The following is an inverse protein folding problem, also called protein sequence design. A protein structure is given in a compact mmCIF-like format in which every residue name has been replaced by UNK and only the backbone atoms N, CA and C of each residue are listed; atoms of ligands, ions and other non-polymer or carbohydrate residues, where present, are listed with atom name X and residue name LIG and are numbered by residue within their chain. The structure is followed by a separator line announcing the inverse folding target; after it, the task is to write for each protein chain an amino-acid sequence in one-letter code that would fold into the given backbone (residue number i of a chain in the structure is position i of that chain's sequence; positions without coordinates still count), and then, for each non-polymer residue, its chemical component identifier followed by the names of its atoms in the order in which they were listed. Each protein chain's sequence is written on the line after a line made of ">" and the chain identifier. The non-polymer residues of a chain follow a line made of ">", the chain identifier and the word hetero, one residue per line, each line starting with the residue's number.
data_IF_087109938899
#
_entry.id   IF_087109938899
#
_cell.length_a   1.000
_cell.length_b   1.000
_cell.length_c   1.000
_cell.angle_alpha   90.00
_cell.angle_beta   90.00
_cell.angle_gamma   90.00
#
_symmetry.space_group_name_H-M   'P 1'
#
loop_
_entity.id
_entity.type
_entity.pdbx_description
1 polymer ?
#
# COMPACT_ATOMS: atom_id res chain seq x y z
N UNK A 1 21.31 -57.95 59.07
CA UNK A 1 19.85 -58.41 59.19
C UNK A 1 18.96 -57.21 59.03
N UNK A 2 18.72 -56.78 57.73
CA UNK A 2 18.19 -57.38 56.63
C UNK A 2 16.45 -57.99 57.22
N UNK A 3 15.45 -57.77 55.83
CA UNK A 3 14.34 -58.33 55.76
C UNK A 3 13.71 -57.23 56.00
N UNK A 4 12.52 -56.78 55.43
CA UNK A 4 12.19 -57.36 53.79
C UNK A 4 11.08 -56.14 53.78
N UNK A 5 10.89 -55.51 52.42
CA UNK A 5 9.21 -55.45 52.21
C UNK A 5 9.18 -55.56 50.95
N UNK A 6 8.15 -56.38 50.79
CA UNK A 6 7.84 -57.01 49.69
C UNK A 6 6.90 -56.43 48.62
N UNK A 7 6.73 -56.08 47.69
CA UNK A 7 6.16 -55.33 46.96
C UNK A 7 4.44 -55.11 46.30
N UNK A 8 3.87 -54.19 46.64
CA UNK A 8 2.79 -54.11 45.99
C UNK A 8 2.81 -54.18 44.79
N UNK A 9 1.81 -54.92 44.14
CA UNK A 9 1.53 -55.04 42.57
C UNK A 9 0.59 -53.61 42.06
N UNK A 10 1.76 -53.24 41.12
CA UNK A 10 0.98 -52.29 39.99
C UNK A 10 0.92 -52.76 38.75
N UNK A 11 0.36 -53.89 38.38
CA UNK A 11 0.03 -54.61 37.37
C UNK A 11 -1.53 -53.66 36.93
N UNK A 12 -1.35 -52.56 35.90
CA UNK A 12 -2.14 -51.86 34.84
C UNK A 12 -1.32 -50.44 34.84
N UNK A 13 -0.64 -50.28 34.03
CA UNK A 13 -0.28 -49.01 33.20
C UNK A 13 0.39 -49.55 31.72
N UNK A 14 -0.51 -48.85 30.50
CA UNK A 14 0.03 -49.04 29.77
C UNK A 14 1.47 -48.54 29.49
N UNK A 15 2.76 -49.47 29.12
CA UNK A 15 3.78 -48.88 28.95
C UNK A 15 4.18 -47.08 27.76
N UNK A 16 4.75 -46.59 28.12
CA UNK A 16 5.14 -45.29 27.79
C UNK A 16 5.55 -46.13 26.90
N UNK A 17 5.23 -45.57 25.46
CA UNK A 17 5.78 -46.05 24.56
C UNK A 17 7.10 -44.93 24.31
N UNK A 18 7.59 -44.24 24.60
CA UNK A 18 8.53 -43.19 24.41
C UNK A 18 9.59 -43.74 25.37
N UNK A 19 10.20 -44.15 26.25
CA UNK A 19 10.99 -44.73 27.15
C UNK A 19 12.38 -45.07 26.63
N UNK A 20 12.48 -44.78 25.42
CA UNK A 20 13.39 -45.40 24.49
C UNK A 20 14.17 -44.03 23.55
N UNK A 21 13.97 -43.07 23.75
CA UNK A 21 14.24 -41.58 23.03
C UNK A 21 15.10 -40.90 24.44
N UNK A 22 16.71 -41.08 23.29
CA UNK A 22 17.64 -40.44 23.58
C UNK A 22 17.59 -39.08 23.83
N UNK A 23 18.41 -38.55 24.23
CA UNK A 23 18.24 -36.70 25.10
C UNK A 23 18.53 -35.65 23.58
N UNK A 24 18.91 -36.62 22.79
CA UNK A 24 18.89 -35.52 21.45
C UNK A 24 17.62 -35.26 20.94
N UNK A 25 16.41 -36.13 21.50
CA UNK A 25 15.02 -35.41 20.70
C UNK A 25 14.78 -34.56 21.87
N UNK A 26 15.24 -34.68 22.92
CA UNK A 26 14.34 -33.04 23.67
C UNK A 26 15.13 -32.14 23.38
N UNK A 27 16.50 -31.94 23.29
CA UNK A 27 17.36 -30.73 22.46
C UNK A 27 16.75 -30.60 21.43
N UNK A 28 16.21 -30.87 20.05
CA UNK A 28 16.30 -30.84 19.25
C UNK A 28 14.31 -30.24 19.12
N UNK A 29 13.69 -30.75 20.05
CA UNK A 29 12.58 -30.15 20.34
C UNK A 29 12.58 -28.27 21.01
N UNK A 30 13.35 -27.89 21.90
CA UNK A 30 13.41 -27.12 22.07
C UNK A 30 14.30 -25.93 21.41
N UNK A 31 15.48 -26.32 20.64
CA UNK A 31 15.27 -25.74 19.23
C UNK A 31 14.58 -25.63 18.10
N UNK A 32 14.07 -26.47 17.77
CA UNK A 32 12.82 -26.21 16.86
C UNK A 32 11.86 -25.48 17.37
N UNK A 33 11.26 -25.34 18.76
CA UNK A 33 10.51 -24.14 19.66
C UNK A 33 10.95 -22.88 19.52
N UNK A 34 12.13 -22.77 19.71
CA UNK A 34 12.72 -21.25 19.16
C UNK A 34 12.95 -20.85 17.85
N UNK A 35 12.97 -21.79 16.98
CA UNK A 35 12.81 -21.89 15.62
C UNK A 35 11.94 -21.24 15.06
N UNK A 36 10.51 -21.83 15.91
CA UNK A 36 9.13 -21.58 15.49
C UNK A 36 8.79 -19.94 16.12
N UNK A 37 8.94 -18.97 16.14
CA UNK A 37 8.63 -17.90 16.91
C UNK A 37 8.66 -16.86 15.50
N UNK A 38 9.14 -17.03 14.64
CA UNK A 38 9.23 -16.08 13.56
C UNK A 38 8.90 -16.46 12.12
N UNK A 39 9.04 -17.77 11.50
CA UNK A 39 8.57 -18.54 10.53
C UNK A 39 6.68 -18.78 10.25
N UNK A 40 6.00 -18.93 11.90
CA UNK A 40 4.96 -19.30 11.71
C UNK A 40 3.83 -18.34 10.94
N UNK A 41 4.16 -17.02 10.94
CA UNK A 41 3.60 -15.73 10.57
C UNK A 41 3.72 -15.88 8.99
N UNK A 42 4.58 -16.32 8.50
CA UNK A 42 4.68 -16.68 6.84
C UNK A 42 3.48 -17.52 5.91
N UNK A 43 3.21 -18.65 7.24
CA UNK A 43 2.80 -19.98 6.87
C UNK A 43 1.11 -19.26 6.96
N UNK A 44 1.02 -18.22 7.88
CA UNK A 44 -0.05 -18.21 7.84
C UNK A 44 -0.97 -17.57 6.82
N UNK A 45 0.07 -16.67 6.11
CA UNK A 45 -0.29 -15.66 4.61
C UNK A 45 -0.64 -16.87 3.57
N UNK A 46 0.41 -17.69 3.25
CA UNK A 46 0.25 -18.64 2.24
C UNK A 46 -1.08 -19.76 2.28
N UNK A 47 -1.52 -20.03 3.67
CA UNK A 47 -2.50 -20.45 3.50
C UNK A 47 -3.63 -19.88 3.23
N UNK A 48 -4.06 -18.39 3.47
CA UNK A 48 -4.89 -17.93 2.91
C UNK A 48 -5.23 -17.95 1.31
N UNK A 49 -4.04 -17.88 0.89
CA UNK A 49 -4.02 -18.23 -0.89
C UNK A 49 -4.56 -19.81 -1.06
N UNK A 50 -3.74 -21.11 -0.01
CA UNK A 50 -4.80 -22.40 -0.50
C UNK A 50 -5.84 -22.40 -0.09
N UNK A 51 -6.68 -21.72 1.28
CA UNK A 51 -7.63 -21.89 1.76
C UNK A 51 -8.81 -21.09 0.71
N UNK A 52 -8.33 -20.11 0.11
CA UNK A 52 -9.62 -19.89 -0.84
C UNK A 52 -9.06 -20.29 -2.66
N UNK A 53 -8.19 -20.89 -2.93
CA UNK A 53 -7.94 -21.87 -4.55
C UNK A 53 -8.57 -23.06 -3.72
N UNK A 54 -8.59 -23.68 -2.47
CA UNK A 54 -9.69 -24.93 -1.66
C UNK A 54 -11.02 -25.04 -1.91
N UNK A 55 -11.49 -23.32 -1.64
CA UNK A 55 -13.03 -23.38 -1.91
C UNK A 55 -13.01 -23.25 -3.69
N UNK A 56 -12.59 -22.59 -4.36
CA UNK A 56 -12.38 -22.86 -5.49
C UNK A 56 -12.20 -24.23 -6.33
N UNK A 57 -11.50 -24.88 -5.62
CA UNK A 57 -10.97 -26.44 -6.05
C UNK A 57 -12.31 -27.44 -6.04
N UNK A 58 -13.04 -27.22 -4.45
CA UNK A 58 -14.14 -28.25 -4.00
C UNK A 58 -15.39 -28.18 -4.84
N UNK A 59 -14.89 -26.93 -5.82
CA UNK A 59 -16.12 -26.61 -6.73
C UNK A 59 -15.96 -27.48 -8.25
N UNK A 60 -15.18 -28.14 -8.18
CA UNK A 60 -15.03 -29.11 -9.97
C UNK A 60 -15.55 -30.64 -9.61
N UNK A 61 -16.36 -30.82 -10.02
CA UNK A 61 -16.97 -32.09 -10.05
C UNK A 61 -16.75 -32.93 -11.95
N UNK A 62 -16.08 -32.44 -12.66
CA UNK A 62 -15.90 -32.99 -13.87
C UNK A 62 -14.79 -33.05 -14.15
N UNK A 63 -13.97 -34.27 -15.28
CA UNK A 63 -12.92 -34.38 -15.63
C UNK A 63 -12.35 -33.03 -16.53
N UNK A 64 -13.39 -32.50 -17.35
CA UNK A 64 -12.86 -31.33 -18.04
C UNK A 64 -13.13 -29.82 -16.97
N UNK A 65 -13.73 -29.61 -15.79
CA UNK A 65 -13.60 -28.80 -14.81
C UNK A 65 -12.25 -28.31 -15.06
N UNK A 66 -11.69 -26.84 -14.87
CA UNK A 66 -10.85 -26.38 -14.96
C UNK A 66 -11.11 -24.68 -14.01
N UNK A 67 -10.32 -24.77 -12.73
CA UNK A 67 -10.38 -23.72 -12.45
C UNK A 67 -9.32 -22.38 -12.71
N UNK A 68 -9.36 -21.25 -13.35
CA UNK A 68 -8.36 -20.43 -13.70
C UNK A 68 -8.18 -19.42 -12.11
N UNK A 69 -6.82 -20.17 -11.84
CA UNK A 69 -6.33 -19.02 -10.05
C UNK A 69 -5.13 -18.09 -10.80
N UNK A 70 -5.70 -16.43 -10.49
CA UNK A 70 -4.88 -15.46 -11.08
C UNK A 70 -4.32 -15.01 -9.59
N UNK A 71 -2.45 -15.32 -9.81
CA UNK A 71 -1.64 -14.97 -8.84
C UNK A 71 -1.09 -14.14 -8.16
N UNK A 72 -1.52 -13.11 -9.37
CA UNK A 72 -1.23 -11.69 -9.17
C UNK A 72 -2.31 -10.65 -8.52
N UNK A 73 -3.53 -11.20 -8.04
CA UNK A 73 -4.31 -10.73 -7.03
C UNK A 73 -3.93 -10.01 -5.77
N UNK A 74 -4.91 -9.23 -5.31
CA UNK A 74 -4.78 -8.57 -4.31
C UNK A 74 -4.51 -10.01 -3.10
N UNK A 75 -4.16 -9.79 -1.81
CA UNK A 75 -3.87 -11.23 -0.52
C UNK A 75 -5.66 -10.37 -0.08
N UNK A 76 -5.95 -9.51 0.24
CA UNK A 76 -7.02 -9.28 0.95
C UNK A 76 -7.79 -7.65 0.22
N UNK A 77 -8.92 -8.08 0.06
CA UNK A 77 -9.74 -6.98 -0.39
C UNK A 77 -11.41 -6.77 0.52
N UNK A 78 -11.57 -5.46 0.38
CA UNK A 78 -12.74 -5.54 1.00
C UNK A 78 -13.32 -3.77 0.89
N UNK A 79 -14.74 -4.17 0.82
CA UNK A 79 -15.47 -2.68 -0.10
C UNK A 79 -15.74 -1.59 1.44
N UNK A 80 -15.18 -0.99 1.26
CA UNK A 80 -15.68 -0.18 2.85
C UNK A 80 -16.45 1.17 2.14
N UNK A 81 -15.92 1.64 1.47
CA UNK A 81 -16.70 2.75 1.14
C UNK A 81 -17.89 2.26 -0.18
N UNK A 82 -18.92 3.13 0.32
CA UNK A 82 -19.87 3.07 -1.16
C UNK A 82 -19.96 3.93 -2.40
N UNK A 83 -18.98 4.96 -2.41
CA UNK A 83 -18.82 5.92 -3.45
C UNK A 83 -17.04 4.99 -3.58
N UNK A 84 -16.73 5.64 -4.71
CA UNK A 84 -15.22 5.79 -5.21
C UNK A 84 -14.53 6.37 -3.70
N UNK A 85 -13.09 5.56 -3.39
CA UNK A 85 -11.93 6.00 -2.74
C UNK A 85 -11.20 6.74 -3.55
N UNK A 86 -11.06 8.07 -2.55
CA UNK A 86 -10.39 8.84 -3.22
C UNK A 86 -9.16 9.11 -2.71
N UNK A 87 -8.66 8.52 -1.65
CA UNK A 87 -7.09 8.72 -1.19
C UNK A 87 -7.36 7.63 -0.49
N UNK A 88 -6.28 6.92 0.29
CA UNK A 88 -5.35 5.92 1.14
C UNK A 88 -4.33 6.86 1.90
N UNK A 89 -4.16 6.05 3.28
CA UNK A 89 -2.96 6.42 3.43
C UNK A 89 -2.77 5.17 4.76
N UNK A 90 -1.36 5.06 4.93
CA UNK A 90 -0.72 4.32 5.75
C UNK A 90 -0.99 4.47 7.24
N UNK A 91 -1.63 4.02 8.68
CA UNK A 91 -1.33 4.39 10.11
C UNK A 91 -0.77 3.39 10.79
N UNK A 92 -0.50 2.30 10.22
CA UNK A 92 0.73 1.71 10.56
C UNK A 92 1.32 0.76 9.60
N UNK A 93 2.22 -0.51 10.25
CA UNK A 93 3.05 -0.92 9.14
C UNK A 93 1.84 -2.25 8.53
N UNK A 94 0.28 -2.59 9.18
CA UNK A 94 -0.27 -3.85 9.04
C UNK A 94 -1.58 -3.15 8.40
N UNK A 95 -1.79 -1.59 8.91
CA UNK A 95 -3.37 -1.09 8.59
C UNK A 95 -3.40 0.06 7.89
N UNK A 96 -4.27 0.31 7.32
CA UNK A 96 -4.88 1.70 6.50
C UNK A 96 -5.70 2.31 6.62
N UNK A 97 -5.73 3.85 6.68
CA UNK A 97 -6.88 4.72 6.73
C UNK A 97 -7.39 4.87 4.87
N UNK A 98 -8.55 4.68 4.88
CA UNK A 98 -8.98 5.32 3.38
C UNK A 98 -10.45 6.38 3.56
N UNK A 99 -10.03 7.05 2.57
CA UNK A 99 -11.83 8.19 2.74
C UNK A 99 -12.11 7.99 1.08
N UNK A 100 -13.28 8.14 0.85
CA UNK A 100 -14.30 8.00 0.09
C UNK A 100 -14.75 9.03 -0.63
N UNK A 101 -15.49 9.32 -1.49
CA UNK A 101 -16.86 10.22 -1.84
C UNK A 101 -18.07 10.11 -0.94
N UNK A 102 -17.65 9.03 -0.29
CA UNK A 102 -19.20 8.51 0.63
C UNK A 102 -19.21 9.74 2.29
N UNK A 103 -17.85 10.61 1.86
CA UNK A 103 -17.30 11.39 2.76
C UNK A 103 -16.95 10.86 4.26
N UNK A 104 -16.47 8.94 4.19
CA UNK A 104 -16.51 8.89 5.12
C UNK A 104 -15.02 8.55 5.98
N UNK A 105 -14.03 8.69 6.50
CA UNK A 105 -12.59 7.89 6.71
C UNK A 105 -13.20 6.23 7.36
N UNK A 106 -12.58 5.08 6.69
CA UNK A 106 -12.22 3.83 7.34
C UNK A 106 -10.78 3.66 7.84
N UNK A 107 -10.22 3.00 8.73
CA UNK A 107 -9.53 2.51 9.13
C UNK A 107 -9.34 0.71 8.95
N UNK A 108 -8.42 0.26 8.48
CA UNK A 108 -8.99 -1.26 8.11
C UNK A 108 -7.62 -2.05 8.27
N UNK A 109 -7.59 -2.75 9.13
CA UNK A 109 -6.20 -4.24 9.35
C UNK A 109 -6.55 -5.18 8.85
N UNK A 110 -6.54 -5.71 7.42
CA UNK A 110 -6.17 -7.22 6.94
C UNK A 110 -6.01 -8.12 7.81
N UNK A 111 -4.73 -7.73 8.63
CA UNK A 111 -4.35 -9.17 9.43
C UNK A 111 -4.82 -9.16 10.56
N UNK A 112 -6.12 -8.07 10.95
CA UNK A 112 -6.63 -8.25 12.36
C UNK A 112 -8.00 -8.61 12.52
N UNK A 113 -8.94 -8.89 13.15
CA UNK A 113 -10.37 -9.56 13.10
C UNK A 113 -11.08 -9.06 12.04
N UNK A 114 -10.90 -8.26 11.02
CA UNK A 114 -11.84 -7.63 10.18
C UNK A 114 -12.09 -6.26 10.79
N UNK A 115 -12.12 -5.72 12.10
CA UNK A 115 -13.18 -4.76 12.25
C UNK A 115 -12.35 -3.78 12.05
N UNK A 116 -13.07 -3.18 11.06
CA UNK A 116 -14.03 -1.36 10.94
C UNK A 116 -13.31 -0.66 11.48
N UNK A 117 -12.92 0.24 12.09
CA UNK A 117 -13.05 1.89 12.41
C UNK A 117 -13.51 2.55 11.88
N UNK A 118 -14.65 2.98 11.93
CA UNK A 118 -15.16 4.45 10.78
C UNK A 118 -15.16 6.06 11.84
N UNK A 119 -14.65 7.08 11.64
CA UNK A 119 -14.25 8.13 12.06
C UNK A 119 -15.51 9.16 11.81
N UNK A 120 -15.93 9.87 12.42
CA UNK A 120 -17.19 10.23 13.10
C UNK A 120 -17.26 11.28 12.10
N UNK A 121 -16.41 11.75 12.15
CA UNK A 121 -16.13 13.31 11.28
C UNK A 121 -16.21 13.55 9.39
N UNK A 122 -16.77 14.25 8.74
CA UNK A 122 -16.92 14.30 7.30
C UNK A 122 -15.86 14.31 6.67
N UNK A 123 -15.18 13.83 5.35
CA UNK A 123 -14.43 14.52 4.08
C UNK A 123 -14.87 14.68 2.98
N UNK A 124 -15.32 15.38 2.49
CA UNK A 124 -15.48 15.87 1.42
C UNK A 124 -14.64 15.43 0.03
N UNK A 125 -14.50 14.42 -0.66
CA UNK A 125 -13.04 14.21 -1.52
C UNK A 125 -11.50 14.55 -0.65
N UNK A 126 -11.55 13.79 0.03
CA UNK A 126 -10.62 13.37 0.88
C UNK A 126 -9.21 13.52 0.00
N UNK A 127 -8.14 13.74 0.53
CA UNK A 127 -7.12 13.12 0.57
C UNK A 127 -6.02 13.17 2.19
N UNK A 128 -5.68 12.00 2.23
CA UNK A 128 -4.79 11.30 3.07
C UNK A 128 -3.49 11.53 3.51
N UNK A 129 -3.05 11.83 4.29
CA UNK A 129 -1.23 11.93 4.81
C UNK A 129 -1.12 11.68 5.90
N UNK A 130 -0.44 10.60 6.67
CA UNK A 130 -0.02 10.55 7.80
C UNK A 130 1.48 10.84 7.76
N UNK A 131 2.07 11.21 9.53
CA UNK A 131 3.26 11.43 9.44
C UNK A 131 4.17 10.26 9.75
N UNK A 132 5.52 10.47 9.84
CA UNK A 132 6.39 8.99 9.42
C UNK A 132 6.62 8.48 10.50
N UNK A 133 6.33 9.12 11.49
CA UNK A 133 6.20 8.30 12.76
C UNK A 133 4.83 7.75 13.19
N UNK A 134 3.86 7.78 11.96
CA UNK A 134 2.73 7.28 12.27
C UNK A 134 1.99 7.68 13.75
N UNK A 135 2.25 9.20 14.33
CA UNK A 135 1.08 9.76 15.15
C UNK A 135 0.29 10.49 14.74
N UNK A 136 0.29 10.51 13.76
CA UNK A 136 -1.01 11.50 13.07
C UNK A 136 -1.41 11.49 12.13
N UNK A 137 -2.91 11.86 11.58
CA UNK A 137 -3.12 11.55 10.10
C UNK A 137 -4.05 12.60 9.90
N UNK A 138 -3.95 12.88 8.88
CA UNK A 138 -4.46 14.50 8.22
C UNK A 138 -5.49 14.11 7.21
N UNK A 139 -6.64 14.65 7.25
CA UNK A 139 -7.50 14.59 5.95
C UNK A 139 -7.54 16.05 5.63
N UNK A 140 -7.55 16.55 3.84
CA UNK A 140 -7.46 18.16 3.48
C UNK A 140 -8.80 17.39 2.71
N UNK A 141 -10.21 18.42 2.47
CA UNK A 141 -10.96 18.45 1.99
C UNK A 141 -12.00 19.47 1.47
N UNK A 142 -12.60 19.59 0.73
CA UNK A 142 -12.90 20.27 -0.31
C UNK A 142 -13.99 21.25 0.63
N UNK A 143 -14.40 20.64 2.23
CA UNK A 143 -14.92 22.12 2.84
C UNK A 143 -14.01 22.79 3.32
N UNK A 144 -12.77 23.15 2.80
CA UNK A 144 -11.89 23.79 3.33
C UNK A 144 -11.12 23.90 4.75
N UNK A 145 -11.47 22.62 5.11
CA UNK A 145 -10.82 22.42 6.28
C UNK A 145 -9.30 21.46 5.86
N UNK A 146 -8.40 21.01 7.21
CA UNK A 146 -7.68 20.08 7.03
C UNK A 146 -8.09 19.30 8.69
N UNK A 147 -8.43 18.17 8.44
CA UNK A 147 -9.03 17.70 10.06
C UNK A 147 -7.65 16.97 10.06
N UNK A 148 -7.32 17.03 11.28
CA UNK A 148 -6.27 15.99 12.06
C UNK A 148 -6.45 14.89 12.92
N UNK A 149 -6.17 13.97 12.98
CA UNK A 149 -6.40 12.43 14.47
C UNK A 149 -5.35 11.86 14.79
N UNK A 150 -5.43 11.91 16.03
CA UNK A 150 -4.11 11.28 16.51
C UNK A 150 -3.85 9.63 15.95
N UNK A 151 -2.53 9.40 16.18
CA UNK A 151 -2.86 7.61 15.74
C UNK A 151 -1.86 7.11 17.20
N UNK A 152 -2.27 5.60 17.48
CA UNK A 152 -3.32 4.65 16.74
C UNK A 152 -4.55 5.07 17.33
N UNK A 153 -5.10 5.88 18.38
CA UNK A 153 -6.19 6.01 19.28
C UNK A 153 -7.18 6.79 18.07
N UNK A 154 -6.96 6.87 17.01
CA UNK A 154 -7.88 7.60 15.96
C UNK A 154 -8.77 8.90 16.92
N UNK A 155 -8.57 9.61 17.77
CA UNK A 155 -9.32 10.62 18.13
C UNK A 155 -8.74 11.97 17.62
N UNK A 156 -10.22 12.84 16.98
CA UNK A 156 -10.02 13.87 16.62
C UNK A 156 -8.92 14.78 17.24
N UNK A 157 -8.18 15.68 16.94
CA UNK A 157 -7.32 16.24 17.48
C UNK A 157 -7.37 17.48 17.47
N UNK A 158 -7.55 18.40 16.16
CA UNK A 158 -7.60 19.45 15.80
C UNK A 158 -8.21 20.00 14.25
N UNK A 159 -8.67 20.85 14.15
CA UNK A 159 -8.95 21.35 12.54
C UNK A 159 -8.05 22.54 12.04
N UNK A 160 -7.77 22.37 10.70
CA UNK A 160 -6.84 23.93 10.61
C UNK A 160 -8.17 24.63 9.32
N UNK A 161 -8.63 25.77 9.64
CA UNK A 161 -9.68 25.94 8.37
C UNK A 161 -8.93 27.45 7.61
N UNK A 162 -9.02 26.54 6.69
CA UNK A 162 -8.42 27.42 5.62
C UNK A 162 -9.19 29.20 4.94
N UNK A 163 -10.43 29.08 4.92
CA UNK A 163 -10.95 30.20 4.73
C UNK A 163 -11.10 30.87 3.37
N UNK A 164 -11.42 29.76 2.39
CA UNK A 164 -12.27 30.63 0.96
C UNK A 164 -12.23 29.69 0.46
N UNK A 165 -11.24 28.52 0.03
CA UNK A 165 -11.44 27.48 -1.13
C UNK A 165 -11.13 26.09 -0.39
N UNK A 166 -11.45 25.58 -0.88
CA UNK A 166 -11.13 23.58 -0.92
C UNK A 166 -10.10 23.03 -1.27
N UNK A 167 -9.94 22.43 -0.30
CA UNK A 167 -8.21 21.60 -0.29
C UNK A 167 -8.51 20.70 -1.35
N UNK A 168 -7.48 20.21 -2.02
CA UNK A 168 -7.74 19.01 -2.71
C UNK A 168 -5.87 18.02 -2.39
N UNK A 169 -5.60 18.71 -2.51
CA UNK A 169 -4.15 18.06 -1.95
C UNK A 169 -2.99 18.25 -0.57
N UNK A 170 -2.40 17.53 0.27
CA UNK A 170 -1.98 17.55 1.33
C UNK A 170 -0.35 17.37 1.87
N UNK A 171 0.13 17.83 2.05
CA UNK A 171 1.93 17.06 2.30
C UNK A 171 2.36 17.63 3.63
N UNK A 172 2.96 16.82 4.33
CA UNK A 172 3.42 17.13 5.70
C UNK A 172 4.75 16.62 5.74
N UNK A 173 5.59 17.71 6.12
CA UNK A 173 7.15 17.00 6.27
C UNK A 173 7.18 16.89 7.54
N UNK A 174 7.20 15.53 8.76
CA UNK A 174 6.98 15.78 10.11
C UNK A 174 8.79 16.25 10.39
N UNK A 175 9.74 16.30 9.94
CA UNK A 175 10.90 17.12 10.54
C UNK A 175 11.00 18.66 10.50
N UNK A 176 10.80 19.04 9.89
CA UNK A 176 10.52 20.28 10.03
C UNK A 176 8.84 20.39 10.25
N UNK A 177 8.29 19.61 10.73
CA UNK A 177 6.65 20.24 11.37
C UNK A 177 5.84 21.32 11.08
N UNK A 178 5.98 20.99 8.95
CA UNK A 178 5.04 21.66 8.19
C UNK A 178 4.03 20.88 7.22
N UNK A 179 3.08 21.69 7.29
CA UNK A 179 2.01 21.03 6.28
C UNK A 179 2.34 22.11 4.87
N UNK A 180 1.88 21.90 3.89
CA UNK A 180 1.60 22.27 2.83
C UNK A 180 0.57 21.80 2.48
N UNK A 181 -0.66 23.14 2.29
CA UNK A 181 -1.91 22.45 1.49
C UNK A 181 -2.15 23.23 -0.14
N UNK A 182 -2.22 22.42 -1.07
CA UNK A 182 -2.89 22.75 -2.33
C UNK A 182 -4.44 23.15 -2.21
N UNK A 183 -4.54 24.42 -2.85
CA UNK A 183 -6.08 24.88 -3.01
C UNK A 183 -6.03 24.53 -4.09
N UNK A 184 -7.87 25.01 -4.30
CA UNK A 184 -8.47 24.87 -5.62
C UNK A 184 -8.00 25.96 -6.51
N UNK A 185 -8.00 26.99 -5.87
CA UNK A 185 -7.48 28.38 -6.59
C UNK A 185 -5.92 28.23 -7.54
N UNK A 186 -5.04 27.18 -6.99
CA UNK A 186 -3.81 27.47 -7.61
C UNK A 186 -2.83 27.84 -6.51
N UNK A 187 -3.55 28.40 -5.46
CA UNK A 187 -2.21 29.13 -4.40
C UNK A 187 -1.86 27.64 -3.63
N UNK A 188 -0.49 27.56 -3.08
CA UNK A 188 0.01 26.51 -1.73
C UNK A 188 -0.26 27.25 -0.80
N UNK A 189 -0.65 26.77 0.39
CA UNK A 189 -0.52 27.40 1.52
C UNK A 189 0.58 26.65 3.05
N UNK A 190 1.55 27.29 3.36
CA UNK A 190 2.23 26.71 4.26
C UNK A 190 2.18 26.90 5.83
N UNK A 191 1.86 25.88 6.77
CA UNK A 191 1.56 26.50 8.10
C UNK A 191 2.36 25.36 8.62
N UNK A 192 2.44 26.08 10.01
CA UNK A 192 3.23 25.10 11.17
C UNK A 192 2.03 24.05 11.49
N UNK A 193 2.54 22.79 11.41
CA UNK A 193 1.89 21.53 11.58
C UNK A 193 1.63 21.71 13.48
N UNK A 194 2.12 22.49 14.61
CA UNK A 194 1.67 22.39 15.56
C UNK A 194 0.83 23.37 16.27
N UNK A 195 1.35 24.60 15.53
CA UNK A 195 0.68 25.71 15.77
C UNK A 195 -0.26 25.63 15.20
N UNK A 196 -0.74 25.57 13.77
CA UNK A 196 -1.49 25.68 12.91
C UNK A 196 -1.38 27.07 11.87
N UNK A 197 -0.76 27.65 12.45
CA UNK A 197 -0.78 29.48 11.74
C UNK A 197 -0.12 29.58 10.15
N UNK A 198 -0.77 30.10 9.83
CA UNK A 198 -0.63 30.44 8.35
C UNK A 198 0.93 31.15 8.40
N UNK A 199 2.11 30.08 7.63
CA UNK A 199 3.50 30.95 7.62
C UNK A 199 3.49 31.51 6.20
N UNK A 200 3.07 30.92 4.86
CA UNK A 200 2.80 31.84 3.66
C UNK A 200 1.90 31.15 3.29
N UNK A 201 0.82 32.31 1.89
CA UNK A 201 0.33 31.89 0.90
C UNK A 201 0.93 32.04 -0.20
N UNK A 202 1.23 31.62 -1.37
CA UNK A 202 1.32 32.04 -2.83
C UNK A 202 0.64 31.19 -3.83
N UNK A 203 0.70 32.03 -4.60
CA UNK A 203 0.30 31.53 -6.08
C UNK A 203 0.97 30.60 -6.59
N UNK A 204 1.12 29.23 -6.45
CA UNK A 204 1.65 28.41 -7.35
C UNK A 204 1.44 28.22 -8.94
N UNK A 205 0.29 28.15 -8.98
CA UNK A 205 -0.20 27.84 -10.17
C UNK A 205 -1.22 28.58 -11.27
N UNK A 206 -1.58 28.07 -12.01
CA UNK A 206 -3.16 29.66 -12.74
C UNK A 206 -4.13 28.54 -12.51
N UNK A 207 -3.94 27.39 -12.60
CA UNK A 207 -4.76 26.15 -12.52
C UNK A 207 -4.68 25.29 -10.79
N UNK A 208 -5.90 24.39 -10.74
CA UNK A 208 -5.77 23.93 -9.23
C UNK A 208 -4.60 22.88 -9.27
N UNK A 209 -4.25 23.46 -7.89
CA UNK A 209 -3.30 22.05 -7.47
C UNK A 209 -3.47 21.13 -6.44
N UNK A 210 -3.01 19.97 -7.62
CA UNK A 210 -3.67 18.88 -7.80
C UNK A 210 -3.14 18.12 -6.48
N UNK A 211 -1.73 17.92 -6.63
CA UNK A 211 -0.84 17.25 -5.44
C UNK A 211 0.28 18.30 -5.17
N UNK A 212 0.52 17.30 -4.17
CA UNK A 212 1.88 18.05 -2.94
C UNK A 212 2.43 16.61 -3.05
N UNK A 213 4.30 17.43 -2.73
CA UNK A 213 5.15 16.28 -2.03
C UNK A 213 6.44 16.77 -1.64
N UNK A 214 6.54 16.23 -0.42
CA UNK A 214 7.84 17.06 0.55
C UNK A 214 8.87 15.55 0.22
N UNK A 215 10.22 16.82 -0.22
CA UNK A 215 11.57 15.21 -0.17
C UNK A 215 11.42 15.02 1.29
N UNK A 216 11.78 13.86 1.29
CA UNK A 216 12.33 12.73 2.75
C UNK A 216 13.28 13.52 3.53
N UNK A 217 13.95 14.64 3.10
CA UNK A 217 14.22 15.38 3.57
C UNK A 217 14.10 16.81 4.27
N UNK A 218 12.98 17.07 3.66
CA UNK A 218 11.64 18.20 4.10
C UNK A 218 12.27 19.74 3.63
N UNK A 219 13.54 19.66 2.79
CA UNK A 219 13.96 20.81 1.93
C UNK A 219 13.27 21.14 1.01
N UNK A 220 12.41 20.44 0.12
CA UNK A 220 11.85 20.83 -1.17
C UNK A 220 10.74 20.25 -0.72
N UNK A 221 9.64 21.25 -1.77
CA UNK A 221 8.60 20.76 -1.74
C UNK A 221 8.10 20.54 -3.62
N UNK A 222 7.29 20.25 -4.03
CA UNK A 222 7.19 19.58 -5.47
C UNK A 222 5.42 20.12 -5.73
N UNK A 223 4.93 20.46 -6.45
CA UNK A 223 3.68 21.25 -6.72
C UNK A 223 3.56 21.08 -8.02
N UNK A 224 1.98 20.30 -7.87
CA UNK A 224 1.59 19.97 -9.62
C UNK A 224 0.15 20.14 -9.65
N UNK A 225 -0.33 20.79 -11.11
CA UNK A 225 -1.32 21.44 -11.15
C UNK A 225 -2.26 20.41 -12.54
N UNK A 226 -3.62 21.05 -12.17
CA UNK A 226 -4.83 20.67 -14.01
C UNK A 226 -4.26 21.40 -14.64
N UNK A 227 -3.18 22.68 -14.50
CA UNK A 227 -2.95 23.59 -15.83
C UNK A 227 -1.67 22.88 -16.39
N UNK A 228 -1.39 21.71 -16.03
CA UNK A 228 0.18 20.20 -16.07
C UNK A 228 1.18 21.53 -16.25
N UNK A 229 1.43 22.08 -15.02
CA UNK A 229 2.92 22.14 -14.60
C UNK A 229 3.30 21.56 -13.16
N UNK A 230 4.48 21.61 -13.17
CA UNK A 230 5.26 21.21 -12.12
C UNK A 230 6.16 22.52 -11.54
N UNK A 231 5.84 22.65 -10.07
CA UNK A 231 6.91 23.42 -9.49
C UNK A 231 7.43 22.99 -8.34
N UNK A 232 8.56 23.88 -8.19
CA UNK A 232 9.68 23.07 -6.80
C UNK A 232 9.69 24.10 -6.33
N UNK A 233 10.04 24.13 -4.83
CA UNK A 233 9.93 24.70 -3.90
C UNK A 233 10.91 24.88 -3.10
N UNK A 234 11.40 25.89 -2.46
CA UNK A 234 12.21 25.83 -1.07
C UNK A 234 11.52 25.84 0.13
N UNK A 235 10.84 25.05 1.31
CA UNK A 235 9.76 25.49 1.96
C UNK A 235 10.18 26.56 2.88
N UNK A 236 11.75 26.25 3.35
CA UNK A 236 12.48 27.29 4.69
C UNK A 236 12.55 28.65 4.29
N UNK A 237 12.57 29.00 3.28
CA UNK A 237 12.63 30.14 2.53
C UNK A 237 11.48 30.89 1.18
N UNK A 238 10.73 29.96 1.32
CA UNK A 238 9.36 30.38 0.11
C UNK A 238 9.89 30.79 -0.82
N UNK A 239 10.99 30.19 -1.65
CA UNK A 239 11.16 30.69 -2.59
C UNK A 239 11.28 29.48 -3.76
N UNK A 240 10.44 30.08 -4.79
CA UNK A 240 10.45 29.04 -6.55
C UNK A 240 11.84 28.87 -6.76
N UNK A 241 12.02 27.58 -6.73
CA UNK A 241 13.51 26.92 -7.26
C UNK A 241 13.47 26.93 -8.80
N UNK A 242 12.60 25.91 -9.15
CA UNK A 242 12.12 25.44 -10.88
C UNK A 242 10.84 25.28 -10.90
N UNK A 243 10.97 24.66 -12.27
CA UNK A 243 9.10 24.36 -12.88
C UNK A 243 9.02 24.38 -14.14
N UNK A 244 8.35 23.36 -14.67
CA UNK A 244 8.58 22.95 -16.07
C UNK A 244 6.89 23.21 -16.37
N UNK A 245 6.47 23.44 -17.99
CA UNK A 245 5.19 23.56 -18.07
C UNK A 245 4.94 22.40 -19.38
N UNK A 246 5.94 21.42 -19.65
CA UNK A 246 6.11 20.66 -20.39
C UNK A 246 5.55 19.37 -20.64
N UNK A 247 4.88 18.75 -19.31
CA UNK A 247 3.85 17.73 -19.44
C UNK A 247 2.57 17.99 -20.29
N UNK A 248 2.02 19.26 -20.51
CA UNK A 248 0.86 20.06 -20.95
C UNK A 248 -0.45 19.08 -21.50
N UNK A 249 -0.52 18.12 -20.17
CA UNK A 249 -1.74 17.36 -19.76
C UNK A 249 -1.60 17.69 -18.05
N UNK A 250 -3.43 17.68 -17.70
CA UNK A 250 -3.71 17.64 -16.63
C UNK A 250 -3.23 16.64 -15.25
N UNK A 251 -1.61 17.32 -14.46
CA UNK A 251 -1.30 16.42 -13.39
C UNK A 251 -2.14 16.11 -12.67
N UNK A 252 -2.01 14.77 -11.68
CA UNK A 252 -2.89 14.07 -10.40
C UNK A 252 -2.11 13.92 -9.66
N UNK A 253 -0.51 13.34 -9.67
CA UNK A 253 0.29 13.01 -8.80
C UNK A 253 1.57 13.94 -9.27
N UNK A 254 2.45 13.93 -8.16
CA UNK A 254 4.10 14.47 -8.10
C UNK A 254 4.46 13.66 -6.83
N UNK A 255 6.03 13.38 -7.04
CA UNK A 255 6.96 12.49 -6.40
C UNK A 255 8.36 13.39 -6.62
N UNK A 256 8.71 13.60 -5.07
CA UNK A 256 10.45 13.86 -5.12
C UNK A 256 10.99 12.41 -4.37
N UNK A 257 12.55 12.36 -5.17
CA UNK A 257 13.39 11.46 -4.47
C UNK A 257 14.10 12.14 -3.55
N UNK A 258 14.64 11.49 -2.85
CA UNK A 258 15.22 11.78 -1.80
C UNK A 258 16.66 12.07 -2.52
N UNK A 259 17.58 11.99 -3.59
CA UNK A 259 18.25 12.92 -4.58
C UNK A 259 18.13 14.68 -4.70
N UNK A 260 16.99 14.90 -3.87
CA UNK A 260 16.48 16.72 -4.43
C UNK A 260 16.32 17.00 -5.13
N UNK A 261 16.55 16.14 -6.83
CA UNK A 261 16.47 16.71 -8.20
C UNK A 261 15.53 16.03 -9.22
N UNK A 262 15.23 14.67 -8.83
CA UNK A 262 14.42 13.78 -9.51
C UNK A 262 12.97 14.01 -9.04
N UNK A 263 12.06 14.53 -9.96
CA UNK A 263 10.67 14.44 -9.76
C UNK A 263 9.98 13.89 -10.73
N UNK A 264 9.30 12.54 -10.49
CA UNK A 264 7.88 11.95 -11.16
C UNK A 264 7.11 12.43 -11.02
N UNK A 265 6.42 12.17 -12.55
CA UNK A 265 5.12 13.05 -12.66
C UNK A 265 4.30 12.14 -13.44
N UNK A 266 2.92 12.08 -12.77
CA UNK A 266 1.88 11.50 -13.94
C UNK A 266 0.66 12.25 -13.58
N UNK A 267 -0.53 11.96 -14.98
CA UNK A 267 -1.23 12.31 -15.01
C UNK A 267 -1.89 11.78 -15.91
N UNK A 268 -3.23 12.82 -17.05
CA UNK A 268 -4.17 12.21 -17.50
C UNK A 268 -4.00 11.95 -19.27
N UNK A 269 -2.17 11.85 -19.12
CA UNK A 269 -1.87 11.62 -20.85
C UNK A 269 -1.22 10.41 -20.80
N UNK A 270 -1.30 9.40 -19.69
CA UNK A 270 -0.99 7.95 -19.93
C UNK A 270 0.42 7.83 -19.50
N UNK A 271 1.40 8.69 -19.41
CA UNK A 271 2.57 8.43 -19.39
C UNK A 271 3.24 8.61 -17.88
N UNK A 272 4.03 8.51 -17.04
CA UNK A 272 4.57 8.98 -16.33
C UNK A 272 5.82 9.11 -16.47
N UNK A 273 6.69 10.41 -16.31
CA UNK A 273 7.44 11.02 -16.49
C UNK A 273 8.30 11.06 -15.50
N UNK A 274 9.85 10.58 -15.49
CA UNK A 274 10.90 11.42 -14.59
C UNK A 274 12.05 12.36 -15.35
N UNK A 275 11.73 13.69 -14.52
CA UNK A 275 12.35 15.09 -14.57
C UNK A 275 13.28 15.18 -13.55
N UNK A 276 14.58 15.95 -14.50
CA UNK A 276 14.96 16.45 -13.68
C UNK A 276 15.38 18.15 -12.99
N UNK A 277 14.76 18.73 -11.81
CA UNK A 277 14.72 19.89 -11.29
C UNK A 277 15.63 20.41 -11.35
N UNK A 278 17.05 20.33 -11.34
CA UNK A 278 18.26 21.09 -11.56
C UNK A 278 18.89 21.34 -13.36
N UNK A 279 18.41 20.38 -13.81
CA UNK A 279 18.86 20.38 -15.86
C UNK A 279 17.44 20.82 -16.19
N UNK A 280 16.25 20.71 -15.36
CA UNK A 280 15.19 21.31 -16.00
C UNK A 280 14.47 20.29 -17.80
N UNK A 281 14.72 18.63 -17.91
CA UNK A 281 14.74 17.69 -18.94
C UNK A 281 14.15 16.54 -17.96
N UNK A 282 13.58 15.98 -18.97
CA UNK A 282 12.69 14.43 -18.70
C UNK A 282 13.80 13.70 -19.48
N UNK A 283 14.61 13.06 -18.19
CA UNK A 283 15.67 11.97 -18.24
C UNK A 283 15.15 10.50 -18.47
N UNK A 284 13.67 10.26 -17.95
CA UNK A 284 12.66 9.26 -18.25
C UNK A 284 11.44 8.90 -18.49
N UNK A 285 11.06 8.18 -18.93
CA UNK A 285 9.09 7.99 -19.23
C UNK A 285 9.37 6.52 -18.78
N UNK A 286 8.11 6.36 -18.26
CA UNK A 286 7.63 4.84 -17.82
C UNK A 286 6.78 4.80 -18.72
N UNK A 287 6.53 4.06 -19.89
CA UNK A 287 5.53 3.66 -20.79
C UNK A 287 4.62 2.56 -20.57
N UNK A 288 2.80 2.24 -20.71
CA UNK A 288 2.61 0.76 -20.37
C UNK A 288 1.15 0.94 -19.76
N UNK A 289 1.11 2.37 -19.75
CA UNK A 289 -0.58 2.39 -18.94
C UNK A 289 -1.29 2.90 -20.20
N UNK A 290 -2.73 2.14 -20.20
CA UNK A 290 -4.04 2.34 -21.18
C UNK A 290 -4.50 3.75 -20.78
N UNK A 291 -4.64 3.97 -19.56
CA UNK A 291 -5.61 4.80 -18.91
C UNK A 291 -4.81 5.56 -18.26
N UNK A 292 -5.43 7.01 -17.65
CA UNK A 292 -5.21 7.80 -16.97
C UNK A 292 -3.98 7.37 -15.83
N UNK A 293 -2.96 8.05 -15.56
CA UNK A 293 -2.33 7.67 -13.73
C UNK A 293 -3.37 8.60 -13.10
N UNK A 294 -3.94 7.98 -12.40
CA UNK A 294 -4.33 8.54 -10.75
C UNK A 294 -3.33 9.19 -9.77
N UNK A 295 -2.24 7.78 -9.35
CA UNK A 295 -1.68 7.93 -8.20
C UNK A 295 -0.32 7.10 -8.29
N UNK A 296 0.91 7.79 -7.95
CA UNK A 296 1.79 6.82 -7.76
C UNK A 296 2.33 7.01 -6.12
N UNK A 297 3.28 6.21 -6.13
CA UNK A 297 4.17 5.86 -4.73
C UNK A 297 5.61 5.34 -4.81
N UNK A 298 6.14 5.95 -4.21
CA UNK A 298 7.78 5.57 -3.93
C UNK A 298 7.93 4.68 -3.31
N UNK A 299 8.85 3.64 -3.18
CA UNK A 299 9.01 2.43 -2.09
C UNK A 299 9.85 3.38 -1.01
N UNK A 300 10.06 2.99 0.08
CA UNK A 300 10.93 3.42 1.23
C UNK A 300 12.49 3.45 0.74
N UNK A 301 12.81 2.20 -0.12
CA UNK A 301 14.34 2.39 -0.97
C UNK A 301 14.28 2.98 -1.73
N UNK A 302 13.76 3.49 -2.41
CA UNK A 302 13.51 4.63 -3.50
C UNK A 302 13.78 3.54 -4.77
N UNK A 303 13.88 2.58 -5.06
CA UNK A 303 14.10 1.72 -6.27
C UNK A 303 13.13 1.49 -6.74
N UNK A 304 12.15 1.51 -6.12
CA UNK A 304 10.95 1.43 -6.96
C UNK A 304 9.43 2.26 -6.69
N UNK A 305 8.59 2.40 -7.87
CA UNK A 305 7.43 3.01 -7.88
C UNK A 305 5.92 1.91 -8.38
N UNK A 306 5.18 2.36 -7.53
CA UNK A 306 4.24 1.66 -7.93
C UNK A 306 3.07 2.96 -8.25
N UNK A 307 2.42 2.50 -9.65
CA UNK A 307 1.38 3.42 -10.40
C UNK A 307 0.20 2.84 -10.64
N UNK A 308 -0.96 3.84 -9.99
CA UNK A 308 -2.81 3.37 -10.69
C UNK A 308 -3.18 3.96 -11.14
N UNK A 309 -3.87 2.82 -12.28
CA UNK A 309 -4.64 3.72 -12.82
C UNK A 309 -5.68 3.34 -13.17
N UNK A 310 -6.48 4.35 -14.26
CA UNK A 310 -7.52 4.03 -14.59
C UNK A 310 -7.98 2.74 -15.77
N UNK A 311 -6.97 1.85 -16.25
CA UNK A 311 -6.74 0.70 -16.65
C UNK A 311 -7.21 -0.32 -15.90
N UNK A 312 -7.62 -0.01 -14.74
CA UNK A 312 -7.62 -1.06 -13.52
C UNK A 312 -6.43 -1.68 -13.03
N UNK A 313 -5.02 -1.29 -13.28
CA UNK A 313 -4.28 -1.79 -13.03
C UNK A 313 -3.20 -1.17 -12.18
N UNK A 314 -2.55 -2.03 -11.40
CA UNK A 314 -1.49 -1.48 -10.31
C UNK A 314 0.24 -1.44 -11.34
N UNK A 315 0.88 -0.86 -11.67
CA UNK A 315 2.11 -1.44 -12.34
C UNK A 315 3.44 -0.74 -11.21
N UNK A 316 4.14 -1.84 -11.12
CA UNK A 316 5.55 -1.81 -10.26
C UNK A 316 6.33 -1.43 -11.37
N UNK A 317 7.46 -0.48 -11.12
CA UNK A 317 8.66 -0.08 -12.28
C UNK A 317 9.84 -0.30 -11.13
N UNK A 318 10.92 -0.14 -12.12
CA UNK A 318 12.09 0.54 -11.53
C UNK A 318 12.37 1.84 -12.37
N UNK A 319 12.99 2.16 -10.91
CA UNK A 319 12.73 3.83 -11.01
C UNK A 319 14.40 4.44 -11.78
N UNK A 320 15.25 3.88 -11.73
CA UNK A 320 16.13 4.17 -12.49
C UNK A 320 16.16 3.63 -13.93
N UNK A 321 16.00 2.63 -14.13
CA UNK A 321 15.77 1.94 -15.82
C UNK A 321 14.57 2.40 -16.35
N UNK A 322 13.57 2.72 -15.57
CA UNK A 322 12.66 3.03 -16.31
C UNK A 322 11.10 1.95 -16.55
N UNK A 323 11.80 0.24 -16.03
CA UNK A 323 11.54 -0.39 -16.53
C UNK A 323 10.59 -0.98 -16.16
N UNK A 324 9.19 -1.68 -16.42
CA UNK A 324 8.25 -2.53 -15.77
C UNK A 324 8.80 -3.78 -15.07
N UNK A 325 8.54 -3.83 -13.69
CA UNK A 325 8.83 -5.15 -12.82
C UNK A 325 7.53 -6.39 -12.97
N UNK A 326 6.38 -5.35 -12.91
CA UNK A 326 5.22 -6.43 -12.66
C UNK A 326 3.99 -4.85 -12.93
N UNK A 327 2.88 -6.17 -13.31
CA UNK A 327 1.53 -5.39 -13.26
C UNK A 327 0.59 -6.25 -12.20
N UNK A 328 0.21 -5.72 -11.06
CA UNK A 328 -0.83 -6.09 -10.18
C UNK A 328 -2.44 -5.83 -10.98
N UNK A 329 -3.09 -7.18 -11.01
CA UNK A 329 -4.43 -7.16 -11.85
C UNK A 329 -5.28 -7.82 -10.41
N UNK A 330 -6.47 -7.84 -11.22
CA UNK A 330 -7.75 -8.43 -10.16
C UNK A 330 -8.70 -7.23 -9.61
N UNK A 331 -8.61 -5.93 -9.92
CA UNK A 331 -9.61 -4.71 -9.40
C UNK A 331 -10.29 -5.32 -10.44
N UNK A 332 -11.98 -4.22 -9.72
CA UNK A 332 -13.04 -4.33 -10.53
C UNK A 332 -13.43 -2.81 -11.15
N UNK A 333 -12.68 -2.18 -10.75
CA UNK A 333 -12.89 -0.26 -11.49
C UNK A 333 -11.36 0.06 -11.61
N UNK A 334 -11.58 1.76 -11.33
CA UNK A 334 -10.10 2.41 -11.76
C UNK A 334 -9.81 2.29 -10.22
N UNK A 335 -7.99 2.48 -10.45
CA UNK A 335 -7.44 2.69 -9.32
C UNK A 335 -7.18 4.10 -9.13
N UNK A 336 -7.34 4.15 -7.81
CA UNK A 336 -7.58 6.14 -7.60
C UNK A 336 -6.11 6.47 -6.92
N UNK A 337 -6.27 5.52 -6.08
CA UNK A 337 -5.27 5.86 -5.18
C UNK A 337 -3.91 4.45 -4.44
N UNK A 338 -2.97 4.75 -4.44
CA UNK A 338 -1.70 3.41 -3.96
C UNK A 338 -0.88 4.22 -3.08
N UNK A 339 -0.42 2.69 -2.42
CA UNK A 339 0.80 3.74 -1.32
C UNK A 339 1.74 2.50 -0.70
N UNK A 340 2.46 2.34 -0.63
CA UNK A 340 3.51 1.65 0.00
C UNK A 340 3.68 1.58 1.34
N UNK A 341 3.73 0.15 1.82
CA UNK A 341 3.88 0.20 3.20
C UNK A 341 5.60 1.28 4.11
N UNK A 342 5.23 1.26 4.64
CA UNK A 342 6.77 1.77 5.63
C UNK A 342 7.96 0.92 5.44
N UNK A 343 7.73 -0.36 5.39
CA UNK A 343 8.54 -1.40 5.41
C UNK A 343 9.18 -1.60 3.25
N UNK A 344 8.18 -1.39 3.02
CA UNK A 344 8.17 -1.76 1.44
C UNK A 344 7.56 -2.98 0.54
N UNK A 345 7.35 -4.11 1.58
CA UNK A 345 6.94 -5.22 1.58
C UNK A 345 5.37 -5.06 0.98
N UNK A 346 4.70 -4.01 0.89
CA UNK A 346 3.20 -4.53 1.14
C UNK A 346 2.35 -2.90 0.21
N UNK A 347 1.58 -2.83 -0.35
CA UNK A 347 0.78 -2.16 -0.72
C UNK A 347 -0.96 -2.14 -0.31
N UNK A 348 -1.14 -0.68 0.02
CA UNK A 348 -2.33 -0.68 -0.52
C UNK A 348 -3.07 0.08 -1.79
N UNK A 349 -4.36 -0.24 -1.78
CA UNK A 349 -4.64 0.83 -3.18
C UNK A 349 -6.60 0.71 -2.85
N UNK A 350 -6.85 2.08 -3.40
CA UNK A 350 -8.10 2.13 -3.45
C UNK A 350 -8.81 2.29 -5.00
N UNK A 351 -9.92 2.19 -5.09
CA UNK A 351 -10.73 1.83 -6.46
C UNK A 351 -12.04 2.53 -6.49
N UNK A 352 -12.45 2.78 -8.37
CA UNK A 352 -13.90 3.60 -7.93
C UNK A 352 -15.05 3.26 -7.35
N UNK A 353 -14.94 1.68 -7.29
CA UNK A 353 -16.12 0.59 -6.63
C UNK A 353 -16.16 0.77 -5.28
N UNK A 354 -15.24 1.41 -4.35
CA UNK A 354 -15.15 1.84 -3.17
C UNK A 354 -14.67 0.44 -2.11
N UNK A 355 -13.83 -0.10 -2.98
CA UNK A 355 -13.13 -1.31 -2.80
C UNK A 355 -11.29 -0.77 -2.08
N UNK A 356 -11.15 -1.20 -1.26
CA UNK A 356 -9.46 -1.03 -0.75
C UNK A 356 -9.14 -2.46 -0.42
N UNK A 357 -8.00 -2.77 -1.36
CA UNK A 357 -7.23 -3.46 -1.53
C UNK A 357 -5.77 -3.92 -1.12
N UNK A 358 -5.30 -5.09 -0.23
CA UNK A 358 -3.99 -5.00 0.03
C UNK A 358 -2.77 -6.14 -0.42
N UNK A 359 -1.88 -5.73 -1.06
CA UNK A 359 -0.61 -6.50 -1.49
C UNK A 359 0.36 -6.86 -1.31
N UNK A 360 0.83 -7.63 -1.97
CA UNK A 360 2.05 -8.10 -1.58
C UNK A 360 3.30 -7.13 -2.95
N UNK A 361 4.59 -6.50 -2.62
CA UNK A 361 5.10 -6.40 -3.78
C UNK A 361 6.18 -7.48 -3.52
N UNK A 362 7.23 -7.96 -2.96
CA UNK A 362 8.04 -8.95 -3.76
C UNK A 362 7.97 -10.14 -4.17
N UNK A 363 8.50 -10.80 -5.13
CA UNK A 363 8.09 -11.54 -6.22
C UNK A 363 8.66 -13.10 -5.55
N UNK A 364 9.75 -13.23 -4.50
CA UNK A 364 10.37 -14.25 -4.21
C UNK A 364 9.62 -15.20 -3.51
N UNK A 365 8.84 -14.60 -3.01
CA UNK A 365 7.89 -15.69 -1.91
C UNK A 365 6.83 -15.88 -2.71
N UNK A 366 6.12 -14.86 -3.54
CA UNK A 366 5.35 -15.75 -4.30
C UNK A 366 5.08 -16.96 -5.48
N UNK A 367 6.59 -16.70 -5.62
CA UNK A 367 6.94 -17.59 -6.76
C UNK A 367 7.55 -18.95 -6.29
N UNK A 368 8.27 -18.63 -4.99
CA UNK A 368 8.56 -20.24 -4.12
C UNK A 368 7.29 -20.39 -3.52
N UNK A 369 6.48 -20.22 -3.70
CA UNK A 369 4.99 -20.59 -2.76
C UNK A 369 3.96 -21.24 -3.35
N UNK A 370 4.18 -20.70 -4.99
CA UNK A 370 3.85 -21.31 -6.35
C UNK A 370 4.66 -22.60 -6.59
N UNK A 371 6.00 -22.34 -6.62
CA UNK A 371 6.59 -23.90 -6.61
C UNK A 371 6.21 -24.98 -5.63
N UNK A 372 5.91 -24.38 -4.33
CA UNK A 372 5.46 -25.26 -3.51
C UNK A 372 4.00 -25.81 -3.44
N UNK A 373 3.20 -24.86 -3.88
CA UNK A 373 1.71 -25.45 -4.18
C UNK A 373 1.61 -26.22 -5.22
N UNK A 374 2.31 -25.66 -6.20
CA UNK A 374 1.98 -26.76 -7.35
C UNK A 374 2.71 -28.12 -7.30
N UNK A 375 3.75 -27.90 -6.35
CA UNK A 375 4.01 -29.69 -5.87
C UNK A 375 3.18 -30.49 -5.30
N UNK A 376 2.84 -29.25 -4.10
CA UNK A 376 1.47 -30.11 -3.20
C UNK A 376 0.28 -30.75 -4.08
N UNK A 377 -0.19 -29.57 -5.33
CA UNK A 377 -1.46 -30.01 -5.79
C UNK A 377 -0.88 -30.65 -6.59
N UNK A 378 -0.12 -31.17 -7.71
CA UNK A 378 0.66 -32.23 -8.15
C UNK A 378 0.22 -33.28 -7.51
N UNK A 379 1.35 -33.25 -6.58
CA UNK A 379 0.67 -34.64 -5.53
C UNK A 379 -0.32 -35.05 -4.98
N UNK A 380 -1.25 -34.06 -4.53
CA UNK A 380 -2.49 -34.15 -4.93
C UNK A 380 -3.32 -34.92 -5.33
N UNK A 381 -3.04 -34.92 -6.90
CA UNK A 381 -3.83 -35.72 -8.35
C UNK A 381 -4.37 -34.47 -9.03
N UNK A 382 -4.21 -33.07 -9.12
CA UNK A 382 -4.40 -32.54 -9.57
C UNK A 382 -3.18 -31.89 -10.96
N UNK A 383 -3.62 -31.58 -12.29
CA UNK A 383 -3.01 -31.21 -13.32
C UNK A 383 -2.87 -29.56 -13.04
N UNK A 384 -1.46 -28.77 -13.05
CA UNK A 384 -1.59 -27.51 -13.05
C UNK A 384 -0.51 -26.93 -13.87
N UNK A 385 -1.33 -25.93 -14.64
CA UNK A 385 -0.68 -25.76 -16.24
C UNK A 385 -0.34 -24.12 -15.39
N UNK A 386 0.65 -23.67 -16.00
CA UNK A 386 1.28 -21.89 -15.63
C UNK A 386 0.73 -21.50 -17.26
N UNK A 387 -0.11 -20.14 -17.18
CA UNK A 387 -0.12 -19.20 -18.21
C UNK A 387 0.64 -18.08 -18.05
N UNK A 388 0.85 -17.91 -19.64
CA UNK A 388 1.60 -16.72 -19.62
C UNK A 388 1.52 -15.21 -18.53
N UNK A 389 0.08 -15.41 -17.79
CA UNK A 389 -0.94 -14.07 -17.66
C UNK A 389 -0.63 -14.49 -15.77
N UNK A 390 0.32 -14.75 -15.43
CA UNK A 390 0.41 -15.30 -13.62
C UNK A 390 -0.97 -15.78 -13.33
N UNK A 391 -1.13 -16.54 -14.41
CA UNK A 391 -2.54 -17.27 -14.10
C UNK A 391 -1.91 -19.16 -14.07
N UNK A 392 -2.54 -19.36 -12.71
CA UNK A 392 -2.23 -21.44 -12.84
C UNK A 392 -4.08 -22.12 -13.06
N UNK A 393 -4.03 -22.75 -14.52
CA UNK A 393 -5.18 -23.23 -14.42
C UNK A 393 -4.62 -24.84 -13.76
N UNK A 394 -5.69 -25.11 -12.24
CA UNK A 394 -6.53 -26.33 -12.14
C UNK A 394 -7.07 -26.97 -12.63
N UNK A 395 -7.28 -28.45 -12.82
CA UNK A 395 -7.96 -28.97 -13.36
C UNK A 395 -7.53 -30.57 -12.15
N UNK A 396 -8.77 -31.18 -12.71
CA UNK A 396 -8.53 -32.98 -11.97
C UNK A 396 -7.29 -33.69 -13.26
N UNK A 397 -6.65 -34.56 -12.48
CA UNK A 397 -5.87 -35.08 -13.08
C UNK A 397 -6.32 -35.87 -13.88
N UNK A 398 -6.31 -36.82 -15.16
CA UNK A 398 -7.09 -37.14 -15.75
C UNK A 398 -6.57 -38.87 -15.57
N UNK A 399 -7.26 -39.58 -14.65
CA UNK A 399 -6.75 -40.76 -14.29
C UNK A 399 -6.64 -42.18 -15.27
#
# INVERSE_FOLDING_TARGET
>A
MDEETSPEDDQDKPSNPFSGLSGDIKDRIEEERIATQEGERQVALDFIRIFRVKEKISSLNGPRDSVEVMLGGPLYTKILHKDPVTSISFVSNTSCASVGMDQRIHIWDPTSKNDVLTLDEMAYNGHLVSTKENDLLACGSLDKTVQFWSLPDCEHVRTLDLGGFGVLSVAIDSNTRTIATGLYNGNVRISDLDTLETRNEFRAHDGTVTCLDFSPSGMTLVSGSDDGSVNVWRPATDTHVAGTSEYASPITTVKILDDERTVIIAGKNKQIQKWNSHEREVTGTFSGHSGDVHAIAISPDQDLMASASKDNTIRIWDIETCVERKTLRGNRGSINDVRFSPNGDHLFSGNSEGEVAYWGVQLDVTQRVLDMVEEMLVDGGFNVKRTRKQTVIISLSET
#
